data_IF_838495555031
#
_entry.id   IF_838495555031
#
_cell.length_a   1.000
_cell.length_b   1.000
_cell.length_c   1.000
_cell.angle_alpha   90.00
_cell.angle_beta   90.00
_cell.angle_gamma   90.00
#
_symmetry.space_group_name_H-M   'P 1'
#
loop_
_entity.id
_entity.type
_entity.pdbx_description
1 polymer ?
#
# COMPACT_ATOMS: atom_id res chain seq x y z
N UNK A 1 2.06 -22.87 -15.49
CA UNK A 1 1.17 -21.73 -16.37
C UNK A 1 0.05 -21.94 -16.59
N UNK A 2 -0.81 -22.94 -16.14
CA UNK A 2 -2.01 -23.64 -16.38
C UNK A 2 -2.87 -22.89 -15.59
N UNK A 3 -2.76 -22.44 -14.28
CA UNK A 3 -3.81 -21.96 -13.10
C UNK A 3 -4.42 -20.35 -13.69
N UNK A 4 -3.83 -19.83 -14.22
CA UNK A 4 -4.57 -18.78 -14.37
C UNK A 4 -5.72 -18.89 -15.65
N UNK A 5 -6.11 -19.45 -16.61
CA UNK A 5 -7.20 -19.68 -17.38
C UNK A 5 -7.94 -20.01 -16.32
N UNK A 6 -8.20 -20.97 -15.37
CA UNK A 6 -9.37 -21.69 -14.34
C UNK A 6 -10.16 -20.97 -13.76
N UNK A 7 -9.44 -19.37 -13.01
CA UNK A 7 -10.17 -18.93 -12.08
C UNK A 7 -11.47 -18.38 -12.60
N UNK A 8 -12.84 -18.55 -11.71
CA UNK A 8 -13.90 -18.12 -12.28
C UNK A 8 -14.19 -16.93 -11.48
N UNK A 9 -15.00 -15.71 -12.23
CA UNK A 9 -15.87 -14.61 -11.23
C UNK A 9 -15.68 -15.14 -9.90
N UNK A 10 -16.32 -16.48 -9.79
CA UNK A 10 -16.82 -16.27 -8.52
C UNK A 10 -16.05 -16.58 -6.88
N UNK A 11 -14.84 -17.38 -8.01
CA UNK A 11 -13.28 -17.69 -7.27
C UNK A 11 -12.76 -16.54 -7.20
N UNK A 12 -12.36 -15.61 -7.99
CA UNK A 12 -11.66 -14.16 -7.75
C UNK A 12 -12.33 -13.41 -6.95
N UNK A 13 -13.43 -13.23 -6.85
CA UNK A 13 -14.08 -12.58 -5.67
C UNK A 13 -14.14 -13.16 -4.25
N UNK A 14 -14.27 -14.59 -4.34
CA UNK A 14 -14.08 -15.36 -3.03
C UNK A 14 -12.45 -15.31 -2.34
N UNK A 15 -11.56 -15.13 -3.16
CA UNK A 15 -10.22 -15.08 -2.82
C UNK A 15 -10.05 -13.30 -2.69
N UNK A 16 -10.27 -12.46 -3.44
CA UNK A 16 -10.37 -11.30 -2.74
C UNK A 16 -11.32 -10.50 -1.60
N UNK A 17 -11.92 -11.32 -1.27
CA UNK A 17 -12.97 -11.07 -0.06
C UNK A 17 -12.13 -11.22 1.43
N UNK A 18 -11.70 -12.33 0.79
CA UNK A 18 -10.08 -13.27 1.84
C UNK A 18 -9.31 -12.18 2.84
N UNK A 19 -8.97 -11.40 1.52
CA UNK A 19 -7.71 -10.86 1.48
C UNK A 19 -7.21 -10.22 3.00
N UNK A 20 -8.53 -8.67 3.28
CA UNK A 20 -8.42 -8.14 4.56
C UNK A 20 -7.94 -9.26 5.57
N UNK A 21 -9.42 -10.10 5.98
CA UNK A 21 -8.75 -10.95 7.05
C UNK A 21 -7.17 -11.46 7.69
N UNK A 22 -6.62 -12.35 6.03
CA UNK A 22 -5.18 -12.39 5.62
C UNK A 22 -4.30 -11.89 6.06
N UNK A 23 -4.77 -10.51 5.91
CA UNK A 23 -3.46 -9.06 6.21
C UNK A 23 -3.93 -8.97 7.52
N UNK A 24 -4.54 -8.83 8.42
CA UNK A 24 -5.30 -8.59 9.33
C UNK A 24 -4.35 -9.68 10.49
N UNK A 25 -4.58 -10.83 10.28
CA UNK A 25 -4.01 -12.08 10.89
C UNK A 25 -2.75 -12.22 10.89
N UNK A 26 -2.21 -11.69 9.76
CA UNK A 26 -0.13 -11.80 9.46
C UNK A 26 0.18 -10.77 10.71
N UNK A 27 -0.52 -9.80 10.39
CA UNK A 27 -0.18 -8.60 11.43
C UNK A 27 -0.76 -8.35 12.92
N UNK A 28 -1.21 -9.18 13.00
CA UNK A 28 -1.87 -9.20 15.06
C UNK A 28 -0.78 -9.27 15.56
N UNK A 29 -0.36 -8.36 16.77
CA UNK A 29 0.71 -8.62 17.87
C UNK A 29 1.80 -8.61 16.77
N UNK A 30 2.54 -8.01 15.97
CA UNK A 30 3.36 -7.08 15.16
C UNK A 30 3.95 -5.93 15.75
N UNK A 31 4.57 -5.87 16.51
CA UNK A 31 5.10 -4.21 16.96
C UNK A 31 6.04 -3.45 16.27
N UNK A 32 6.31 -2.08 16.37
CA UNK A 32 6.67 -1.40 15.55
C UNK A 32 8.13 -1.89 14.81
N UNK A 33 9.03 -2.65 15.83
CA UNK A 33 10.42 -3.50 15.74
C UNK A 33 10.61 -4.21 14.78
N UNK A 34 9.21 -5.42 14.57
CA UNK A 34 9.08 -6.26 13.90
C UNK A 34 8.52 -5.64 12.46
N UNK A 35 7.40 -4.54 12.51
CA UNK A 35 7.06 -3.86 11.16
C UNK A 35 8.08 -3.06 10.12
N UNK A 36 9.46 -2.67 10.84
CA UNK A 36 10.23 -2.41 10.34
C UNK A 36 11.70 -3.42 10.16
N UNK A 37 11.14 -4.32 10.24
CA UNK A 37 12.08 -5.87 9.79
C UNK A 37 12.55 -5.92 8.42
N UNK A 38 13.69 -5.89 8.00
CA UNK A 38 14.22 -6.06 6.48
C UNK A 38 15.16 -7.82 6.64
N UNK A 39 14.71 -8.16 5.31
CA UNK A 39 15.27 -9.17 5.37
C UNK A 39 16.84 -9.20 5.12
N UNK A 40 17.45 -7.94 3.86
CA UNK A 40 18.34 -7.32 3.82
C UNK A 40 18.21 -6.30 2.97
N UNK A 41 19.39 -5.58 2.40
CA UNK A 41 18.79 -3.69 2.41
C UNK A 41 18.27 -3.84 0.68
N UNK A 42 18.72 -4.55 -0.22
CA UNK A 42 17.31 -4.57 -0.98
C UNK A 42 16.04 -5.17 -1.22
N UNK A 43 15.54 -5.47 0.05
CA UNK A 43 13.96 -5.91 0.27
C UNK A 43 13.45 -4.77 1.04
N UNK A 44 11.79 -4.64 0.39
CA UNK A 44 11.44 -4.01 1.47
C UNK A 44 11.49 -3.89 2.89
N UNK A 45 10.94 -3.11 4.14
CA UNK A 45 10.84 -3.62 4.88
C UNK A 45 9.03 -4.01 5.30
N UNK A 46 8.62 -5.32 6.38
CA UNK A 46 7.36 -5.78 6.18
C UNK A 46 6.55 -5.06 5.96
N UNK A 47 6.29 -3.58 7.15
CA UNK A 47 5.43 -3.15 7.01
C UNK A 47 5.21 -2.28 5.38
N UNK A 48 6.62 -1.45 4.84
CA UNK A 48 6.15 -1.16 3.66
C UNK A 48 5.73 -2.18 2.65
N UNK A 49 5.85 -3.54 2.96
CA UNK A 49 5.06 -4.50 2.00
C UNK A 49 4.00 -4.63 2.29
N UNK A 50 3.67 -4.58 3.55
CA UNK A 50 2.16 -4.75 3.68
C UNK A 50 1.22 -2.97 3.23
N UNK A 51 2.02 -2.12 3.53
CA UNK A 51 1.23 -0.83 2.46
C UNK A 51 1.26 -0.80 1.34
N UNK A 52 2.33 -1.44 0.69
CA UNK A 52 2.14 -1.48 -0.53
C UNK A 52 1.11 -2.61 -1.19
N UNK A 53 0.90 -3.43 -0.70
CA UNK A 53 -0.44 -4.98 -0.49
C UNK A 53 -2.09 -3.56 -0.74
N UNK A 54 -1.65 -3.13 0.57
CA UNK A 54 -2.93 -1.92 0.84
C UNK A 54 -3.27 -0.69 -0.16
N UNK A 55 -1.65 -0.16 -0.87
CA UNK A 55 -2.10 0.68 -1.89
C UNK A 55 -2.54 -0.03 -3.24
N UNK A 56 -1.95 -1.00 -3.69
CA UNK A 56 -2.28 -1.37 -4.66
C UNK A 56 -3.82 -2.00 -4.72
N UNK A 57 -4.36 -2.59 -3.61
CA UNK A 57 -5.90 -3.04 -4.11
C UNK A 57 -6.61 -2.11 -3.43
N UNK A 58 -6.19 -1.06 -3.41
CA UNK A 58 -7.16 0.33 -3.16
C UNK A 58 -7.44 1.09 -4.26
N UNK A 59 -6.16 0.93 -5.05
CA UNK A 59 -6.33 1.22 -6.86
C UNK A 59 -6.91 0.23 -7.26
N UNK A 60 -7.03 -0.54 -7.17
CA UNK A 60 -7.53 -1.60 -8.43
C UNK A 60 -8.99 -1.62 -7.77
N UNK A 61 -9.78 -1.70 -6.27
CA UNK A 61 -11.15 -1.34 -6.52
C UNK A 61 -11.46 -0.32 -6.40
N UNK A 62 -10.68 0.88 -6.62
CA UNK A 62 -11.25 2.43 -7.51
C UNK A 62 -11.35 2.19 -8.90
N UNK A 63 -10.03 1.46 -9.14
CA UNK A 63 -10.58 1.68 -11.00
C UNK A 63 -11.65 0.34 -11.28
N UNK A 64 -11.91 -0.80 -10.62
CA UNK A 64 -13.29 -1.74 -10.73
C UNK A 64 -13.83 -1.06 -10.90
N UNK A 65 -14.68 -0.01 -9.54
CA UNK A 65 -15.63 0.83 -9.79
C UNK A 65 -16.10 1.71 -10.61
N UNK A 66 -15.02 2.47 -10.99
CA UNK A 66 -15.00 3.25 -12.01
C UNK A 66 -14.98 2.69 -13.02
N UNK A 67 -14.67 1.23 -13.76
CA UNK A 67 -14.83 0.85 -15.14
C UNK A 67 -16.58 0.63 -14.88
N UNK A 68 -16.88 0.16 -13.71
CA UNK A 68 -18.47 -0.40 -13.80
C UNK A 68 -18.81 0.96 -14.02
N UNK A 69 -18.96 1.97 -12.98
CA UNK A 69 -19.93 2.79 -12.59
C UNK A 69 -19.75 3.93 -14.07
N UNK A 70 -18.49 4.68 -14.62
CA UNK A 70 -18.59 5.55 -15.41
C UNK A 70 -18.36 4.96 -16.65
N UNK A 71 -18.10 4.00 -16.92
CA UNK A 71 -17.89 3.17 -18.18
C UNK A 71 -16.62 3.54 -18.51
N UNK A 72 -15.47 3.59 -17.98
CA UNK A 72 -14.27 3.63 -17.74
C UNK A 72 -13.88 2.60 -18.99
N UNK A 73 -13.20 3.56 -20.06
CA UNK A 73 -12.52 2.18 -20.98
C UNK A 73 -11.04 2.75 -21.21
N UNK A 74 -9.96 3.10 -20.54
CA UNK A 74 -9.15 3.42 -20.15
C UNK A 74 -8.96 3.85 -18.60
N UNK A 75 -7.72 2.92 -18.65
CA UNK A 75 -6.93 2.61 -17.20
C UNK A 75 -5.51 2.06 -17.16
N UNK A 76 -4.96 2.87 -16.24
CA UNK A 76 -3.22 2.31 -15.83
C UNK A 76 -3.14 0.93 -15.20
N UNK A 77 -3.96 -0.42 -15.98
CA UNK A 77 -4.20 -1.31 -15.02
C UNK A 77 -2.79 -1.45 -14.01
N UNK A 78 -1.80 -1.73 -14.77
CA UNK A 78 -0.79 -2.32 -14.37
C UNK A 78 -0.10 -1.29 -13.16
N UNK A 79 -0.11 0.27 -13.28
CA UNK A 79 0.57 0.69 -12.04
C UNK A 79 -0.58 0.26 -11.39
N UNK A 80 -1.78 0.03 -11.61
CA UNK A 80 -2.41 0.16 -10.08
C UNK A 80 -2.38 -1.14 -9.37
N UNK A 81 -2.04 -2.53 -10.38
CA UNK A 81 -1.43 -3.51 -9.54
C UNK A 81 -0.58 -3.27 -8.60
N UNK A 82 0.51 -2.76 -9.79
CA UNK A 82 2.04 -3.07 -9.07
C UNK A 82 2.19 -1.74 -9.83
N UNK A 83 2.26 -0.69 -8.32
CA UNK A 83 3.00 0.64 -7.98
C UNK A 83 4.08 0.98 -8.24
N UNK A 84 5.02 0.34 -8.00
CA UNK A 84 6.15 0.20 -8.00
C UNK A 84 6.71 0.23 -6.86
N UNK A 85 7.96 0.28 -6.53
CA UNK A 85 8.49 0.23 -4.90
C UNK A 85 9.06 1.21 -4.25
N UNK A 86 8.52 2.74 -5.10
CA UNK A 86 8.79 4.18 -4.46
C UNK A 86 8.32 4.41 -3.36
N UNK A 87 6.91 3.57 -2.61
CA UNK A 87 6.50 4.13 -2.01
C UNK A 87 6.90 3.73 -0.24
N UNK A 88 7.82 2.60 -0.48
CA UNK A 88 8.17 1.57 0.47
C UNK A 88 8.71 1.84 1.85
N UNK A 89 9.71 3.01 1.10
CA UNK A 89 10.78 3.52 2.15
C UNK A 89 9.81 5.16 2.93
N UNK A 90 9.48 5.56 2.18
CA UNK A 90 8.82 6.72 2.97
C UNK A 90 7.67 6.08 4.01
N UNK A 91 6.89 5.31 4.32
CA UNK A 91 6.74 4.30 4.90
C UNK A 91 6.99 3.69 6.67
N UNK A 92 8.41 3.74 6.35
CA UNK A 92 8.85 3.47 7.64
C UNK A 92 8.91 3.91 9.07
N UNK A 93 8.18 5.57 8.93
CA UNK A 93 8.31 5.87 10.21
C UNK A 93 6.62 5.59 10.59
N UNK A 94 5.62 4.42 9.98
CA UNK A 94 4.16 4.40 10.61
C UNK A 94 4.10 3.38 11.64
N UNK A 95 3.60 4.35 12.50
CA UNK A 95 3.12 3.91 13.65
C UNK A 95 2.10 2.76 13.82
N UNK A 96 1.77 1.69 14.21
CA UNK A 96 1.35 0.53 14.81
C UNK A 96 -0.41 0.75 14.81
N UNK A 97 -0.63 1.92 15.03
CA UNK A 97 -1.96 2.25 15.14
C UNK A 97 -2.01 3.01 13.70
N UNK A 98 -1.46 3.61 12.50
CA UNK A 98 -1.71 4.00 11.27
C UNK A 98 -1.67 3.03 10.51
N UNK A 99 -0.93 1.76 10.99
CA UNK A 99 -0.89 0.20 9.95
C UNK A 99 -2.53 0.30 10.03
N UNK A 100 -3.49 -0.34 11.34
CA UNK A 100 -4.51 -0.56 11.45
C UNK A 100 -5.35 -0.07 11.09
N UNK A 101 -5.70 1.30 11.37
CA UNK A 101 -6.22 1.85 10.10
C UNK A 101 -6.52 1.92 9.17
N UNK A 102 -5.09 1.88 8.13
CA UNK A 102 -5.01 1.62 7.00
C UNK A 102 -5.71 0.03 6.29
N UNK A 103 -5.58 -0.51 7.37
CA UNK A 103 -6.29 -2.25 6.92
C UNK A 103 -7.51 -2.10 7.48
N UNK A 104 -7.78 -1.26 8.43
CA UNK A 104 -9.32 -1.32 8.24
C UNK A 104 -10.34 -0.31 7.24
N UNK A 105 -9.46 0.91 6.84
CA UNK A 105 -9.82 1.31 5.38
C UNK A 105 -10.05 0.43 4.22
N UNK A 106 -9.03 -0.23 4.65
CA UNK A 106 -8.65 -1.31 3.31
C UNK A 106 -9.98 -2.41 2.99
N UNK A 107 -10.42 -2.82 4.65
CA UNK A 107 -11.19 -3.92 4.10
C UNK A 107 -12.66 -3.00 4.20
N UNK A 108 -12.90 -1.76 4.60
CA UNK A 108 -14.13 -1.36 4.26
C UNK A 108 -14.38 -0.91 2.60
N UNK A 109 -13.12 -0.80 1.73
CA UNK A 109 -13.12 -0.34 0.25
C UNK A 109 -13.55 -1.77 -0.82
N UNK A 110 -12.58 -3.08 0.42
CA UNK A 110 -12.57 -3.94 -0.46
C UNK A 110 -13.88 -4.38 -0.16
N UNK A 111 -14.73 -4.57 1.07
CA UNK A 111 -16.28 -5.00 0.54
C UNK A 111 -17.33 -4.34 0.43
N UNK A 112 -16.94 -3.05 -0.41
CA UNK A 112 -17.64 -2.42 -1.45
C UNK A 112 -17.99 -3.09 -2.40
N UNK A 113 -16.29 -2.91 -2.83
CA UNK A 113 -15.73 -3.69 -4.23
C UNK A 113 -16.74 -4.56 -4.16
N UNK A 114 -16.42 -5.63 -3.13
CA UNK A 114 -17.00 -7.72 -3.68
C UNK A 114 -18.00 -7.28 -3.19
N UNK A 115 -19.24 -6.30 -2.55
CA UNK A 115 -20.71 -6.54 -3.01
C UNK A 115 -20.75 -6.02 -4.28
N UNK A 116 -20.49 -4.90 -5.05
CA UNK A 116 -20.45 -4.89 -6.79
C UNK A 116 -20.10 -5.91 -7.23
N UNK A 117 -18.95 -6.71 -7.01
CA UNK A 117 -18.50 -7.76 -8.28
C UNK A 117 -19.55 -8.88 -8.01
N UNK A 118 -20.60 -9.39 -6.76
CA UNK A 118 -21.62 -9.54 -6.46
C UNK A 118 -22.92 -9.81 -7.38
N UNK A 119 -23.05 -8.52 -7.73
CA UNK A 119 -24.04 -8.15 -8.80
C UNK A 119 -23.58 -8.04 -10.07
N UNK A 120 -22.53 -8.13 -10.69
CA UNK A 120 -22.22 -8.94 -12.09
C UNK A 120 -22.25 -9.78 -12.94
N UNK A 121 -22.94 -9.53 -13.74
CA UNK A 121 -23.46 -10.61 -14.80
C UNK A 121 -21.99 -10.60 -16.07
N UNK A 122 -22.66 -11.19 -17.00
CA UNK A 122 -21.64 -11.67 -18.07
C UNK A 122 -20.88 -10.45 -18.56
N UNK A 123 -22.05 -9.88 -19.14
CA UNK A 123 -21.46 -8.76 -19.78
C UNK A 123 -20.43 -7.63 -18.93
N UNK A 124 -20.67 -7.22 -17.37
CA UNK A 124 -19.65 -6.66 -16.95
C UNK A 124 -18.60 -7.37 -16.62
N UNK A 125 -18.46 -9.17 -16.56
CA UNK A 125 -17.28 -9.39 -16.38
C UNK A 125 -16.57 -9.21 -17.98
N UNK A 126 -17.27 -9.57 -18.95
CA UNK A 126 -16.10 -9.71 -19.96
C UNK A 126 -15.85 -8.14 -20.80
N UNK A 127 -16.54 -7.20 -19.96
CA UNK A 127 -15.54 -5.73 -20.17
C UNK A 127 -14.69 -5.57 -20.78
N UNK A 128 -14.03 -4.72 -21.42
CA UNK A 128 -12.67 -4.65 -21.67
C UNK A 128 -12.04 -3.42 -21.45
N UNK A 129 -11.27 -3.07 -20.75
CA UNK A 129 -10.27 -2.10 -20.06
C UNK A 129 -8.74 -1.88 -20.74
N UNK A 130 -8.73 -0.35 -21.66
CA UNK A 130 -7.12 -1.14 -22.09
C UNK A 130 -6.09 0.11 -21.30
N UNK A 131 -5.06 -0.77 -21.52
CA UNK A 131 -3.97 0.03 -20.63
C UNK A 131 -3.31 1.01 -21.68
N UNK A 132 -2.76 1.98 -21.56
CA UNK A 132 -2.00 3.05 -22.03
C UNK A 132 -0.35 2.97 -22.18
N UNK A 133 -0.14 1.48 -21.32
CA UNK A 133 1.16 0.76 -21.78
C UNK A 133 1.23 -0.47 -22.84
N UNK A 134 0.26 -0.70 -23.17
CA UNK A 134 -0.57 -1.36 -23.96
C UNK A 134 -1.10 -2.92 -23.56
N UNK A 135 -1.94 -3.24 -24.27
CA UNK A 135 -2.87 -4.27 -23.78
C UNK A 135 -4.29 -4.16 -24.11
N UNK A 136 -5.20 -5.28 -23.80
CA UNK A 136 -6.38 -4.88 -23.06
C UNK A 136 -7.08 -6.06 -22.20
N UNK A 137 -7.96 -5.96 -21.10
CA UNK A 137 -7.53 -6.52 -20.35
C UNK A 137 -9.29 -6.96 -19.62
N UNK A 138 -10.08 -7.44 -19.65
CA UNK A 138 -11.23 -7.52 -19.04
C UNK A 138 -11.15 -7.30 -17.89
N UNK A 139 -12.42 -7.14 -17.25
CA UNK A 139 -12.61 -6.93 -15.61
C UNK A 139 -12.22 -7.84 -14.95
N UNK A 140 -12.44 -9.28 -15.51
CA UNK A 140 -12.46 -10.30 -14.71
C UNK A 140 -10.62 -10.63 -15.14
N UNK A 141 -10.03 -10.71 -16.28
CA UNK A 141 -8.83 -10.36 -16.29
C UNK A 141 -7.79 -9.42 -15.09
N UNK A 142 -8.26 -8.32 -15.02
CA UNK A 142 -8.04 -7.37 -14.01
C UNK A 142 -8.33 -7.83 -12.49
N UNK A 143 -9.31 -8.63 -12.12
CA UNK A 143 -9.54 -9.24 -10.80
C UNK A 143 -8.53 -10.66 -10.67
N UNK A 144 -8.07 -11.43 -11.61
CA UNK A 144 -7.35 -12.65 -11.75
C UNK A 144 -6.09 -11.84 -11.55
N UNK A 145 -5.11 -10.81 -12.10
CA UNK A 145 -4.46 -10.32 -11.98
C UNK A 145 -4.03 -9.49 -10.48
N UNK A 146 -4.67 -9.06 -9.97
CA UNK A 146 -4.73 -8.41 -8.21
C UNK A 146 -4.91 -9.65 -7.60
N UNK A 147 -5.81 -10.43 -7.61
CA UNK A 147 -5.76 -11.78 -6.94
C UNK A 147 -4.37 -12.27 -6.59
N UNK A 148 -4.25 -12.55 -7.61
CA UNK A 148 -2.29 -13.45 -8.05
C UNK A 148 -1.36 -12.26 -7.02
N UNK A 149 -1.43 -11.35 -7.66
CA UNK A 149 -0.46 -10.04 -6.71
C UNK A 149 -0.69 -10.20 -5.35
N UNK A 150 -2.31 -9.64 -4.51
CA UNK A 150 -1.88 -10.09 -3.37
C UNK A 150 -1.72 -11.40 -2.73
N UNK A 151 -2.10 -12.49 -2.99
CA UNK A 151 -1.79 -14.07 -2.69
C UNK A 151 -0.19 -13.79 -3.00
N UNK A 152 0.93 -13.61 -3.48
CA UNK A 152 2.10 -13.77 -3.70
C UNK A 152 2.20 -12.65 -2.44
N UNK A 153 2.04 -11.51 -2.21
CA UNK A 153 2.38 -10.63 -1.45
C UNK A 153 1.94 -11.09 0.27
N UNK A 154 1.00 -11.37 -0.08
CA UNK A 154 0.67 -12.76 1.57
C UNK A 154 1.63 -13.81 1.72
N UNK A 155 2.05 -14.18 0.79
CA UNK A 155 2.67 -15.49 0.64
C UNK A 155 4.32 -14.55 1.29
N UNK A 156 4.57 -13.73 0.94
CA UNK A 156 5.74 -12.83 0.78
C UNK A 156 6.00 -12.75 2.56
N UNK A 157 5.00 -11.48 3.21
CA UNK A 157 4.90 -11.46 4.55
C UNK A 157 4.75 -12.70 5.72
N UNK A 158 4.21 -13.66 5.38
CA UNK A 158 4.05 -14.92 5.36
C UNK A 158 5.60 -15.37 6.27
N UNK A 159 6.58 -15.77 5.10
CA UNK A 159 7.71 -15.70 5.07
C UNK A 159 8.42 -15.04 5.53
N UNK A 160 8.28 -13.59 5.62
CA UNK A 160 9.08 -12.89 6.45
C UNK A 160 8.55 -12.93 8.04
N UNK A 161 7.48 -13.13 8.42
CA UNK A 161 7.07 -13.04 9.74
C UNK A 161 7.97 -14.34 10.61
N UNK A 162 8.07 -15.28 9.37
CA UNK A 162 8.36 -16.70 10.12
C UNK A 162 10.04 -16.83 10.43
N UNK A 163 10.68 -15.40 9.47
CA UNK A 163 12.14 -15.24 9.87
C UNK A 163 12.17 -13.90 11.05
N UNK A 164 11.18 -13.69 11.68
CA UNK A 164 11.36 -12.26 12.19
C UNK A 164 12.13 -13.22 12.96
N UNK A 165 13.22 -11.94 13.72
CA UNK A 165 14.10 -12.51 15.29
C UNK A 165 13.45 -12.72 16.76
N UNK A 166 13.50 -13.68 17.08
CA UNK A 166 12.98 -13.55 18.66
C UNK A 166 13.02 -12.35 19.14
N UNK A 167 11.61 -11.38 20.49
CA UNK A 167 12.33 -10.35 20.63
C UNK A 167 13.18 -9.92 21.28
N UNK A 168 14.20 -10.86 21.74
CA UNK A 168 14.98 -10.47 22.86
C UNK A 168 16.57 -10.80 21.66
N UNK A 169 16.27 -10.60 20.67
CA UNK A 169 17.41 -10.78 19.62
C UNK A 169 17.50 -9.08 18.79
N UNK A 170 16.66 -8.84 19.09
CA UNK A 170 16.27 -7.55 18.39
C UNK A 170 16.96 -6.52 19.54
N UNK A 171 17.96 -6.43 20.27
CA UNK A 171 18.92 -5.30 21.05
C UNK A 171 18.23 -4.20 21.05
N UNK A 172 18.56 -3.37 22.46
CA UNK A 172 17.61 -1.71 22.39
C UNK A 172 18.22 -1.13 20.98
N UNK A 173 17.12 -0.74 20.82
CA UNK A 173 16.95 0.45 19.07
C UNK A 173 17.94 1.46 19.58
N UNK A 174 18.35 1.95 19.12
CA UNK A 174 19.27 3.10 19.31
C UNK A 174 18.33 4.15 19.48
N UNK A 175 18.00 4.72 20.65
CA UNK A 175 17.07 5.49 20.97
C UNK A 175 17.46 6.72 20.18
N UNK A 176 16.88 7.29 19.19
CA UNK A 176 16.72 8.30 18.60
C UNK A 176 17.02 9.56 19.55
N UNK A 177 18.02 10.13 19.49
CA UNK A 177 18.07 11.42 20.66
C UNK A 177 17.00 12.40 19.82
N UNK A 178 15.62 12.56 20.18
CA UNK A 178 14.69 14.10 19.91
C UNK A 178 15.79 14.88 20.67
N UNK A 179 16.79 15.24 20.62
CA UNK A 179 17.15 16.90 20.90
C UNK A 179 16.97 17.63 19.73
N UNK A 180 16.36 18.49 19.47
CA UNK A 180 16.53 19.32 18.17
C UNK A 180 17.35 20.21 18.66
N UNK A 181 18.77 20.11 18.38
CA UNK A 181 19.70 21.30 18.49
C UNK A 181 19.18 22.28 18.25
N UNK A 182 18.25 22.94 19.27
CA UNK A 182 18.01 24.32 18.78
C UNK A 182 19.40 25.33 18.75
N UNK A 183 19.36 25.62 17.13
CA UNK A 183 20.60 26.68 16.66
C UNK A 183 20.73 27.41 17.68
N UNK A 184 22.09 28.09 18.42
CA UNK A 184 22.31 28.82 19.42
C UNK A 184 21.85 30.07 18.70
N UNK A 185 21.07 31.06 18.87
CA UNK A 185 20.90 31.93 18.54
C UNK A 185 22.15 32.90 18.28
N UNK A 186 22.31 33.03 17.12
CA UNK A 186 23.66 34.09 16.81
C UNK A 186 23.09 35.14 17.65
N UNK A 187 23.95 35.80 18.03
CA UNK A 187 23.90 37.37 18.69
C UNK A 187 24.38 37.86 17.23
N UNK A 188 23.33 38.73 16.98
CA UNK A 188 23.22 40.00 15.88
C UNK A 188 23.56 41.15 16.60
N UNK A 189 24.59 41.73 16.92
CA UNK A 189 24.75 42.66 17.32
C UNK A 189 24.22 43.95 17.04
N UNK A 190 24.02 45.04 17.33
CA UNK A 190 23.07 45.58 17.59
C UNK A 190 23.35 46.98 15.90
N UNK A 191 21.89 46.68 15.40
CA UNK A 191 22.06 47.05 13.78
C UNK A 191 22.05 48.13 13.67
N UNK A 192 22.94 48.78 12.52
CA UNK A 192 22.91 50.25 12.67
C UNK A 192 21.89 51.53 12.51
N UNK A 193 21.26 51.87 12.98
CA UNK A 193 20.13 53.39 12.62
C UNK A 193 20.11 53.79 11.17
N UNK A 194 19.35 53.80 10.66
CA UNK A 194 19.65 54.65 9.46
C UNK A 194 19.72 56.33 9.70
N UNK A 195 20.10 56.82 8.98
CA UNK A 195 20.56 58.03 8.91
C UNK A 195 19.28 58.86 8.65
N UNK A 196 18.55 59.68 9.08
CA UNK A 196 17.29 60.64 9.16
C UNK A 196 17.99 61.97 7.89
N UNK A 197 18.17 61.67 6.40
CA UNK A 197 18.03 62.54 6.09
C UNK A 197 16.94 63.76 6.16
N UNK A 198 17.33 65.08 6.61
CA UNK A 198 16.14 66.07 6.70
C UNK A 198 17.16 67.25 5.71
N UNK A 199 16.26 67.77 4.87
CA UNK A 199 16.86 68.95 4.42
C UNK A 199 16.88 68.93 2.53
N UNK A 200 15.93 69.33 1.87
CA UNK A 200 15.52 70.57 1.23
C UNK A 200 14.51 70.31 0.45
#
# INVERSE_FOLDING_TARGET
MELQEEMSPADAVLLMSSVPERISDLVFGLDETRLRYRHGPAFPTLGGLIFHLLDSGSKVDSLLRHAHLDGLATADVRAAIDPGTSSGDTVADSQESALNEAIEDFARVRRRTVDLLHGWGKNEWDRVVSDPRGGSFTLLDVCRMVTRHEMGHISQIRNLTVLLPEPQDLGPQPQRSNHPTRPEAQDLGPQPQPLSDSDE
#
